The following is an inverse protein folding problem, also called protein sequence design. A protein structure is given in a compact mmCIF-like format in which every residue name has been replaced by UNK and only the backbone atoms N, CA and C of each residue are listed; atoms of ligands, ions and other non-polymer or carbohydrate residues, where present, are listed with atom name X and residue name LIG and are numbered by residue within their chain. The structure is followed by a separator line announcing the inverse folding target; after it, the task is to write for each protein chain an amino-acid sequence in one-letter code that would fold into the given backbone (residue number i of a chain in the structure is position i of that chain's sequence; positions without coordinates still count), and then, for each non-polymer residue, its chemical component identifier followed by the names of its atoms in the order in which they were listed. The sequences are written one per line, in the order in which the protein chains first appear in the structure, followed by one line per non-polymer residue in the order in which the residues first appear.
data_IF_817137041734
#
_entry.id   IF_817137041734
#
_cell.length_a   1.000
_cell.length_b   1.000
_cell.length_c   1.000
_cell.angle_alpha   90.00
_cell.angle_beta   90.00
_cell.angle_gamma   90.00
#
_symmetry.space_group_name_H-M   'P 1'
#
loop_
_entity.id
_entity.type
_entity.pdbx_description
1 polymer ?
#
# COMPACT_ATOMS: atom_id res chain seq x y z
N UNK A 1 -16.88 -18.82 13.65
CA UNK A 1 -17.98 -18.28 12.68
C UNK A 1 -17.15 -18.00 11.46
N UNK A 2 -17.12 -18.44 10.18
CA UNK A 2 -16.15 -18.12 9.49
C UNK A 2 -16.40 -17.47 8.28
N UNK A 3 -15.16 -16.19 7.61
CA UNK A 3 -15.51 -14.99 6.81
C UNK A 3 -16.54 -15.67 5.75
N UNK A 4 -17.50 -14.74 4.92
CA UNK A 4 -18.13 -14.70 4.30
C UNK A 4 -17.48 -15.09 2.82
N UNK A 5 -16.19 -15.07 2.66
CA UNK A 5 -15.77 -15.62 1.67
C UNK A 5 -15.21 -16.73 0.95
N UNK A 6 -15.26 -17.68 2.90
CA UNK A 6 -15.15 -19.10 2.63
C UNK A 6 -16.95 -19.88 2.87
N UNK A 7 -17.83 -19.16 2.92
CA UNK A 7 -19.07 -19.62 2.94
C UNK A 7 -20.05 -18.96 1.98
N UNK A 8 -20.00 -17.88 1.18
CA UNK A 8 -20.33 -17.42 0.04
C UNK A 8 -19.78 -17.31 -1.22
N UNK A 9 -20.14 -17.91 -2.49
CA UNK A 9 -19.35 -18.01 -3.36
C UNK A 9 -19.44 -16.93 -3.94
N UNK A 10 -20.70 -15.36 -4.13
CA UNK A 10 -20.32 -14.34 -4.63
C UNK A 10 -20.02 -13.67 -3.90
N UNK A 11 -19.71 -13.40 -2.32
CA UNK A 11 -18.68 -12.78 -2.05
C UNK A 11 -17.63 -13.33 -1.98
N UNK A 12 -17.06 -14.38 -2.48
CA UNK A 12 -15.85 -14.49 -2.87
C UNK A 12 -15.53 -14.11 -3.99
N UNK A 13 -16.31 -14.43 -5.11
CA UNK A 13 -15.94 -13.72 -6.37
C UNK A 13 -16.00 -12.32 -6.52
N UNK A 14 -16.81 -11.75 -5.58
CA UNK A 14 -16.41 -9.77 -5.25
C UNK A 14 -15.19 -10.12 -5.05
N UNK A 15 -14.94 -10.22 -3.69
CA UNK A 15 -13.38 -10.31 -3.35
C UNK A 15 -12.49 -10.24 -4.13
N UNK A 16 -12.23 -11.36 -4.72
CA UNK A 16 -11.11 -11.94 -5.67
C UNK A 16 -11.61 -11.06 -6.80
N UNK A 17 -12.55 -10.65 -7.26
CA UNK A 17 -12.19 -9.31 -8.40
C UNK A 17 -11.61 -8.25 -8.37
N UNK A 18 -12.25 -7.49 -7.16
CA UNK A 18 -11.21 -6.60 -5.86
C UNK A 18 -9.92 -6.94 -6.21
N UNK A 19 -9.64 -7.91 -5.61
CA UNK A 19 -7.98 -8.34 -5.32
C UNK A 19 -7.32 -8.22 -6.81
N UNK A 20 -8.16 -8.75 -8.20
CA UNK A 20 -7.43 -8.79 -9.10
C UNK A 20 -7.62 -7.58 -9.89
N UNK A 21 -8.14 -6.10 -9.51
CA UNK A 21 -8.11 -5.06 -9.86
C UNK A 21 -6.90 -4.42 -9.21
N UNK A 22 -6.43 -4.70 -7.98
CA UNK A 22 -5.51 -4.80 -7.44
C UNK A 22 -3.95 -4.99 -7.83
N UNK A 23 -3.81 -6.56 -8.13
CA UNK A 23 -3.08 -7.02 -8.49
C UNK A 23 -2.26 -6.68 -9.82
N UNK A 24 -3.63 -7.16 -10.86
CA UNK A 24 -2.65 -6.95 -12.48
C UNK A 24 -2.34 -5.97 -12.56
N UNK A 25 -2.69 -4.39 -12.34
CA UNK A 25 -1.60 -3.79 -12.82
C UNK A 25 -0.81 -3.17 -12.22
N UNK A 26 -0.68 -3.84 -10.72
CA UNK A 26 0.42 -3.73 -10.00
C UNK A 26 1.39 -4.72 -10.81
N UNK A 27 1.39 -6.01 -11.40
CA UNK A 27 2.41 -6.76 -11.94
C UNK A 27 2.82 -6.13 -13.23
N UNK A 28 1.86 -5.52 -13.70
CA UNK A 28 2.06 -4.73 -15.24
C UNK A 28 3.13 -3.78 -15.02
N UNK A 29 3.05 -3.24 -14.14
CA UNK A 29 4.09 -2.09 -13.25
C UNK A 29 5.10 -2.04 -13.09
N UNK A 30 5.44 -3.32 -12.20
CA UNK A 30 6.62 -4.45 -12.22
C UNK A 30 7.38 -4.85 -13.41
N UNK A 31 6.70 -5.38 -14.39
CA UNK A 31 6.92 -5.98 -15.33
C UNK A 31 7.55 -4.63 -16.53
N UNK A 32 7.53 -3.77 -16.50
CA UNK A 32 7.43 -2.71 -17.34
C UNK A 32 8.73 -1.39 -16.57
N UNK A 33 8.72 -1.65 -14.76
CA UNK A 33 9.98 -0.83 -14.83
C UNK A 33 11.39 -2.00 -14.76
N UNK A 34 11.05 -3.80 -14.60
CA UNK A 34 12.23 -3.97 -14.51
C UNK A 34 13.04 -3.81 -15.71
N UNK A 35 12.10 -3.44 -17.20
CA UNK A 35 12.76 -3.21 -18.49
C UNK A 35 13.19 -1.90 -18.75
N UNK A 36 12.62 -0.95 -17.69
CA UNK A 36 13.03 0.87 -17.75
C UNK A 36 14.75 0.53 -16.94
N UNK A 37 14.79 0.34 -16.00
CA UNK A 37 15.99 0.43 -15.14
C UNK A 37 17.04 -0.30 -15.83
N UNK A 38 17.15 -1.37 -16.49
CA UNK A 38 17.86 -1.38 -17.19
C UNK A 38 18.69 -1.09 -18.13
N UNK A 39 18.23 0.55 -18.03
CA UNK A 39 18.67 1.88 -18.74
C UNK A 39 18.96 2.93 -18.34
N UNK A 40 18.99 3.28 -16.98
CA UNK A 40 19.42 4.44 -16.37
C UNK A 40 20.16 4.33 -15.22
N UNK A 41 21.56 5.24 -14.84
CA UNK A 41 22.17 5.04 -14.08
C UNK A 41 21.78 5.71 -13.18
N UNK A 42 20.57 5.25 -11.99
CA UNK A 42 20.25 5.89 -10.99
C UNK A 42 21.04 4.57 -9.86
N UNK A 43 21.26 5.82 -8.94
CA UNK A 43 21.70 4.87 -7.50
C UNK A 43 20.77 4.70 -6.53
N UNK A 44 20.82 3.10 -6.66
CA UNK A 44 19.69 2.34 -6.00
C UNK A 44 20.01 2.41 -4.58
N UNK A 45 19.18 3.15 -3.77
CA UNK A 45 19.67 3.60 -1.81
C UNK A 45 18.62 2.26 -1.22
N UNK A 46 17.74 1.74 -2.00
CA UNK A 46 17.21 0.62 -1.45
C UNK A 46 17.49 -0.01 -0.22
N UNK A 47 18.47 0.09 -0.05
CA UNK A 47 19.03 -1.24 1.24
C UNK A 47 18.18 -2.64 2.15
N UNK A 48 17.47 -3.06 0.56
CA UNK A 48 16.94 -4.15 0.64
C UNK A 48 15.54 -3.85 1.50
N UNK A 49 14.81 -2.86 1.41
CA UNK A 49 13.72 -2.41 2.01
C UNK A 49 12.45 -2.52 1.23
N UNK A 50 12.54 -2.71 -0.14
CA UNK A 50 11.72 -3.28 -0.94
C UNK A 50 11.29 -4.96 -0.64
N UNK A 51 12.71 -5.79 -0.19
CA UNK A 51 12.04 -7.02 -0.27
C UNK A 51 12.03 -7.08 1.27
N UNK A 52 12.44 -6.35 2.31
CA UNK A 52 11.30 -6.69 3.72
C UNK A 52 10.09 -5.90 3.11
N UNK A 53 9.31 -4.74 2.53
CA UNK A 53 8.46 -4.61 2.44
C UNK A 53 7.16 -5.68 1.80
N UNK A 54 7.70 -6.18 0.93
CA UNK A 54 6.97 -6.92 0.03
C UNK A 54 6.92 -8.63 1.17
N UNK A 55 7.80 -9.08 1.29
CA UNK A 55 8.34 -9.98 2.90
C UNK A 55 7.21 -9.87 4.26
N UNK A 56 7.16 -8.75 4.69
CA UNK A 56 5.90 -8.24 5.34
C UNK A 56 4.22 -8.36 4.45
N UNK A 57 4.41 -7.89 3.60
CA UNK A 57 3.09 -7.73 3.14
C UNK A 57 2.26 -8.91 2.52
N UNK A 58 3.44 -9.95 1.76
CA UNK A 58 3.13 -11.34 1.96
C UNK A 58 2.50 -12.65 3.15
N UNK A 59 3.38 -12.19 4.37
CA UNK A 59 3.42 -12.80 5.14
C UNK A 59 2.01 -12.22 5.85
N UNK A 60 1.78 -10.93 5.68
CA UNK A 60 0.14 -10.28 6.41
C UNK A 60 -0.86 -10.92 5.51
N UNK A 61 -0.69 -10.76 4.25
CA UNK A 61 -1.83 -11.36 3.63
C UNK A 61 -2.06 -13.11 3.95
N UNK A 62 -0.85 -13.81 4.04
CA UNK A 62 -0.78 -15.10 4.61
C UNK A 62 -1.40 -15.84 5.98
N UNK A 63 -1.02 -14.54 6.94
CA UNK A 63 -2.27 -14.38 8.12
C UNK A 63 -3.04 -14.42 8.16
N UNK A 64 -3.58 -12.94 7.37
CA UNK A 64 -5.26 -12.73 7.13
C UNK A 64 -5.81 -13.95 6.85
N UNK A 65 -5.56 -14.59 5.90
CA UNK A 65 -6.33 -15.90 5.43
C UNK A 65 -5.86 -17.07 6.66
N UNK A 66 -5.03 -17.24 7.03
CA UNK A 66 -4.86 -18.60 8.07
C UNK A 66 -5.24 -17.90 8.94
N UNK A 67 -5.69 -16.49 10.04
CA UNK A 67 -6.57 -17.03 10.85
C UNK A 67 -7.61 -16.34 10.78
N UNK A 68 -7.84 -16.04 9.42
CA UNK A 68 -9.33 -15.98 9.54
C UNK A 68 -10.28 -17.47 9.24
N UNK A 69 -9.76 -18.17 8.73
CA UNK A 69 -9.83 -19.62 9.37
C UNK A 69 -10.00 -20.23 10.09
N UNK A 70 -8.58 -20.54 10.31
CA UNK A 70 -8.06 -21.16 11.76
C UNK A 70 -8.37 -20.36 12.92
N UNK A 71 -8.92 -19.26 13.20
CA UNK A 71 -9.39 -18.86 14.28
C UNK A 71 -10.88 -18.32 14.77
N UNK A 72 -11.85 -18.69 14.88
CA UNK A 72 -12.97 -18.16 14.78
C UNK A 72 -13.58 -17.38 15.83
N UNK A 73 -12.87 -17.42 17.33
CA UNK A 73 -12.89 -16.92 17.95
C UNK A 73 -12.92 -15.78 17.95
N UNK A 74 -11.91 -14.72 17.12
CA UNK A 74 -11.62 -13.70 16.78
C UNK A 74 -12.67 -13.03 15.28
N UNK A 75 -13.86 -13.72 15.20
CA UNK A 75 -14.91 -13.59 14.27
C UNK A 75 -15.84 -12.66 14.71
N UNK A 76 -16.04 -11.28 13.93
CA UNK A 76 -17.10 -10.08 13.66
C UNK A 76 -17.89 -11.00 13.61
N UNK A 77 -18.87 -11.05 14.16
CA UNK A 77 -20.42 -11.74 14.27
C UNK A 77 -22.02 -10.99 14.16
N UNK A 78 -21.43 -9.41 14.21
CA UNK A 78 -22.38 -8.41 13.88
C UNK A 78 -21.81 -7.36 12.33
N UNK A 79 -23.06 -7.28 11.92
CA UNK A 79 -22.95 -5.97 10.26
C UNK A 79 -22.09 -7.17 9.38
N UNK A 80 -21.67 -8.49 9.34
CA UNK A 80 -20.92 -8.73 8.49
C UNK A 80 -20.68 -8.41 7.29
N UNK A 81 -22.55 -8.75 6.42
CA UNK A 81 -22.08 -8.35 4.82
C UNK A 81 -21.88 -6.62 5.26
N UNK A 82 -22.38 -5.63 5.71
CA UNK A 82 -21.63 -4.47 5.60
C UNK A 82 -20.27 -4.26 5.84
N UNK A 83 -19.92 -4.68 6.67
CA UNK A 83 -18.18 -4.43 7.17
C UNK A 83 -17.53 -5.07 5.70
N UNK A 84 -18.18 -6.61 5.03
CA UNK A 84 -17.79 -7.43 3.89
C UNK A 84 -17.58 -5.92 2.74
N UNK A 85 -18.64 -5.72 2.45
CA UNK A 85 -18.95 -4.23 1.67
C UNK A 85 -17.95 -3.41 1.47
N UNK A 86 -18.38 -3.21 2.70
CA UNK A 86 -17.31 -1.87 3.36
C UNK A 86 -15.51 -2.11 3.06
N UNK A 87 -15.32 -3.20 3.31
CA UNK A 87 -13.89 -3.67 3.02
C UNK A 87 -13.46 -3.58 1.42
N UNK A 88 -14.67 -4.38 0.63
CA UNK A 88 -14.15 -4.05 -0.72
C UNK A 88 -14.29 -2.99 -1.30
N UNK A 89 -15.11 -1.59 -1.07
CA UNK A 89 -15.26 -0.66 -1.50
C UNK A 89 -13.74 0.13 -1.00
N UNK A 90 -13.39 0.40 0.34
CA UNK A 90 -11.98 0.62 1.13
C UNK A 90 -10.77 0.20 0.19
N UNK A 91 -11.12 -1.43 -0.62
CA UNK A 91 -10.22 -2.18 -1.49
C UNK A 91 -9.69 -1.11 -2.62
N UNK A 92 -10.96 -1.50 -3.56
CA UNK A 92 -11.39 -0.26 -4.34
C UNK A 92 -11.23 1.55 -4.42
N UNK A 93 -11.30 2.20 -3.48
CA UNK A 93 -10.42 3.48 -3.35
C UNK A 93 -9.45 3.40 -3.03
N UNK A 94 -8.44 2.57 -2.10
CA UNK A 94 -7.08 2.71 -2.16
C UNK A 94 -6.05 2.06 -3.40
N UNK A 95 -6.92 1.19 -4.45
CA UNK A 95 -6.49 1.03 -5.42
C UNK A 95 -6.31 2.76 -6.34
N UNK A 96 -7.56 3.09 -6.39
CA UNK A 96 -8.07 4.44 -7.00
C UNK A 96 -6.73 5.56 -6.75
N UNK A 97 -6.62 5.59 -5.25
CA UNK A 97 -5.83 6.48 -4.72
C UNK A 97 -4.42 6.34 -4.70
N UNK A 98 -3.80 5.13 -4.94
CA UNK A 98 -2.86 4.77 -5.46
C UNK A 98 -2.14 5.22 -6.60
N UNK A 99 -3.25 4.49 -7.63
CA UNK A 99 -2.57 4.82 -8.95
C UNK A 99 -3.24 6.31 -9.43
N UNK A 100 -3.75 7.54 -8.69
CA UNK A 100 -3.98 8.84 -8.87
C UNK A 100 -2.67 9.31 -8.27
N UNK A 101 -2.00 8.41 -7.45
CA UNK A 101 -0.53 8.92 -6.96
C UNK A 101 0.45 8.84 -7.90
N UNK A 102 0.36 7.52 -8.21
CA UNK A 102 1.41 6.84 -9.08
C UNK A 102 1.50 8.02 -10.26
N UNK A 103 0.35 7.91 -11.06
CA UNK A 103 -0.01 9.12 -12.09
C UNK A 103 0.41 10.28 -12.17
N UNK A 104 0.48 10.52 -11.00
CA UNK A 104 0.56 12.28 -10.80
C UNK A 104 2.34 12.39 -10.62
N UNK A 105 2.61 11.40 -9.85
CA UNK A 105 4.13 11.47 -9.66
C UNK A 105 4.97 11.28 -11.10
N UNK A 106 4.00 10.43 -12.17
CA UNK A 106 4.50 9.98 -13.68
C UNK A 106 6.28 9.28 -13.73
N UNK A 107 7.24 10.16 -14.34
CA UNK A 107 8.22 9.59 -14.54
C UNK A 107 9.00 10.05 -13.33
N UNK A 108 8.68 9.96 -12.21
CA UNK A 108 9.50 9.99 -11.28
C UNK A 108 9.58 8.69 -10.14
N UNK A 109 8.20 8.11 -10.50
CA UNK A 109 7.67 7.31 -9.81
C UNK A 109 8.81 5.96 -9.97
N UNK A 110 9.21 5.68 -8.95
CA UNK A 110 10.26 4.35 -8.79
C UNK A 110 9.70 3.63 -7.90
N UNK A 111 9.71 2.16 -8.11
CA UNK A 111 9.88 0.72 -7.16
C UNK A 111 10.24 1.12 -6.47
N UNK A 112 11.83 1.15 -6.71
CA UNK A 112 13.34 0.89 -6.46
C UNK A 112 13.40 2.35 -5.76
N UNK A 113 13.91 2.84 -4.85
CA UNK A 113 14.42 3.64 -3.98
C UNK A 113 15.50 4.28 -4.80
N UNK A 114 15.10 4.61 -5.57
CA UNK A 114 16.18 5.13 -6.73
C UNK A 114 16.33 6.69 -7.20
N UNK A 115 16.80 7.82 -6.81
CA UNK A 115 16.39 8.86 -7.16
C UNK A 115 17.45 9.55 -7.63
N UNK A 116 16.67 10.40 -8.94
CA UNK A 116 17.75 10.70 -10.12
C UNK A 116 18.04 12.01 -9.86
N UNK A 117 19.53 12.65 -10.34
CA UNK A 117 19.80 14.04 -9.85
C UNK A 117 19.21 15.17 -10.27
N UNK A 118 18.04 15.05 -11.44
CA UNK A 118 17.33 15.67 -11.95
C UNK A 118 16.15 16.01 -11.02
N UNK A 119 15.58 15.06 -9.91
CA UNK A 119 14.26 14.75 -9.47
C UNK A 119 13.51 16.31 -8.97
N UNK A 120 12.69 16.47 -8.98
CA UNK A 120 11.78 17.78 -8.38
C UNK A 120 10.58 17.20 -7.46
N UNK A 121 10.51 18.20 -6.77
CA UNK A 121 9.50 17.82 -5.74
C UNK A 121 8.21 18.10 -6.28
N UNK A 122 7.81 16.94 -6.36
CA UNK A 122 6.15 16.61 -6.68
C UNK A 122 5.11 17.54 -5.51
N UNK A 123 4.16 18.51 -5.98
CA UNK A 123 3.69 19.22 -4.78
C UNK A 123 1.90 19.33 -5.71
N UNK A 124 1.81 18.38 -6.69
CA UNK A 124 0.53 18.34 -6.92
C UNK A 124 -0.60 17.42 -6.59
N UNK A 125 -1.99 17.41 -6.89
CA UNK A 125 -2.67 16.03 -6.99
C UNK A 125 -2.61 15.82 -4.97
N UNK A 126 -2.71 14.67 -4.54
CA UNK A 126 -2.44 14.49 -3.78
C UNK A 126 -1.23 14.34 -2.73
N UNK A 127 0.07 14.67 -3.57
CA UNK A 127 1.00 15.20 -2.43
C UNK A 127 1.06 16.48 -2.52
N UNK A 128 -0.06 17.39 -2.43
CA UNK A 128 0.07 18.37 -1.88
C UNK A 128 -0.18 18.60 -0.29
N UNK A 129 -0.73 17.42 0.34
CA UNK A 129 -1.61 17.09 1.53
C UNK A 129 -0.63 16.49 2.16
N UNK A 130 -0.13 15.46 1.95
CA UNK A 130 0.75 13.82 2.03
C UNK A 130 2.32 13.80 1.33
N UNK A 131 3.02 13.09 1.58
CA UNK A 131 4.03 12.40 0.89
C UNK A 131 3.99 11.66 0.19
N UNK A 132 3.29 10.77 0.89
CA UNK A 132 3.48 9.02 0.67
C UNK A 132 1.77 8.77 0.24
N UNK A 133 1.27 9.38 -0.96
CA UNK A 133 -0.21 8.90 -1.02
C UNK A 133 0.07 7.22 -1.76
N UNK A 134 0.50 7.32 -2.55
CA UNK A 134 0.42 5.68 -2.85
C UNK A 134 0.88 5.11 -2.05
N UNK A 135 1.53 4.88 -0.76
CA UNK A 135 1.39 4.36 0.13
C UNK A 135 -0.11 4.08 1.30
N UNK A 136 -0.54 5.59 1.22
CA UNK A 136 -1.96 5.45 2.14
C UNK A 136 -3.04 4.51 1.02
N UNK A 137 -2.63 4.74 -0.23
CA UNK A 137 -3.50 3.86 -1.15
C UNK A 137 -3.61 2.38 -0.83
N UNK A 138 -2.29 2.25 -0.69
CA UNK A 138 -1.86 0.99 -0.39
C UNK A 138 -2.48 0.19 0.87
N UNK A 139 -2.27 0.88 1.91
CA UNK A 139 -2.52 0.84 3.32
C UNK A 139 -3.88 0.74 3.71
N UNK A 140 -4.59 2.13 3.04
CA UNK A 140 -6.11 1.81 2.63
C UNK A 140 -6.45 0.08 1.79
N UNK A 141 -6.28 -0.09 0.61
CA UNK A 141 -6.48 -1.34 0.23
C UNK A 141 -6.50 -2.76 1.32
N UNK A 142 -5.11 -2.92 2.26
CA UNK A 142 -5.12 -3.59 3.23
C UNK A 142 -6.10 -3.73 4.20
N UNK A 143 -6.40 -2.16 4.83
CA UNK A 143 -7.32 -1.81 5.61
C UNK A 143 -8.97 -3.23 5.06
N UNK A 144 -9.06 -2.85 3.86
CA UNK A 144 -9.93 -3.57 3.09
C UNK A 144 -10.28 -4.60 2.81
N UNK A 145 -8.99 -5.27 2.71
CA UNK A 145 -8.86 -6.53 2.85
C UNK A 145 -9.11 -7.22 3.54
N UNK A 146 -8.40 -6.71 5.64
CA UNK A 146 -8.55 -7.03 6.82
C UNK A 146 -10.19 -7.52 7.27
N UNK A 147 -10.81 -6.04 6.82
CA UNK A 147 -11.76 -5.55 6.81
C UNK A 147 -13.10 -7.04 6.31
N UNK A 148 -12.59 -7.28 5.18
CA UNK A 148 -13.51 -8.22 4.37
C UNK A 148 -13.42 -9.50 5.05
N UNK A 149 -12.55 -10.18 5.74
CA UNK A 149 -12.21 -11.27 6.10
C UNK A 149 -13.04 -11.27 7.71
N UNK A 150 -13.67 -10.14 8.14
CA UNK A 150 -14.62 -10.24 9.31
C UNK A 150 -14.25 -10.61 10.37
N UNK A 151 -12.80 -10.75 10.91
CA UNK A 151 -12.27 -10.86 12.05
C UNK A 151 -10.97 -10.39 12.30
N UNK A 152 -11.29 -9.98 13.69
CA UNK A 152 -9.90 -9.13 14.36
C UNK A 152 -9.11 -9.66 14.24
N UNK A 153 -8.65 -10.55 14.79
CA UNK A 153 -7.35 -11.35 14.68
C UNK A 153 -6.16 -11.21 13.15
N UNK A 154 -7.29 -11.51 12.13
CA UNK A 154 -6.82 -11.52 10.61
C UNK A 154 -6.35 -9.73 10.50
N UNK A 155 -7.49 -9.08 10.92
CA UNK A 155 -7.27 -7.11 10.55
C UNK A 155 -6.13 -6.85 11.03
N UNK A 156 -6.30 -6.86 12.56
CA UNK A 156 -4.92 -6.47 13.37
C UNK A 156 -3.75 -6.91 12.67
N UNK A 157 -3.37 -8.07 12.62
CA UNK A 157 -2.01 -8.70 12.02
C UNK A 157 -1.58 -8.52 10.46
N UNK A 158 -2.56 -8.60 9.81
CA UNK A 158 -2.05 -7.29 8.65
C UNK A 158 -1.85 -5.88 8.60
N UNK A 159 -2.40 -5.55 9.42
CA UNK A 159 -2.18 -4.05 9.51
C UNK A 159 -1.28 -3.14 9.88
N UNK A 160 -0.64 -4.56 11.13
CA UNK A 160 0.87 -4.40 11.67
C UNK A 160 1.85 -4.84 10.76
N UNK A 161 1.13 -5.43 9.91
CA UNK A 161 2.61 -6.13 8.97
C UNK A 161 3.07 -5.09 7.74
N UNK A 162 2.10 -4.20 7.55
CA UNK A 162 1.64 -3.53 6.23
C UNK A 162 2.36 -2.12 6.95
N UNK A 163 1.74 -1.76 8.14
CA UNK A 163 2.51 -0.47 8.82
C UNK A 163 3.89 -0.50 9.37
N UNK A 164 4.13 -1.68 9.67
CA UNK A 164 5.70 -2.13 9.94
C UNK A 164 6.71 -1.66 8.28
N UNK A 165 6.08 -2.76 7.28
CA UNK A 165 7.16 -2.48 6.10
C UNK A 165 6.56 -1.14 5.00
N UNK A 166 5.67 0.10 5.54
CA UNK A 166 6.48 1.05 5.00
C UNK A 166 6.41 2.37 5.48
N UNK A 167 6.47 1.84 7.11
CA UNK A 167 7.52 2.55 8.34
C UNK A 167 8.59 3.05 8.10
N UNK A 168 9.30 1.18 7.20
CA UNK A 168 10.38 1.28 7.31
C UNK A 168 10.99 1.68 5.92
N UNK A 169 10.50 0.95 4.73
CA UNK A 169 10.41 1.35 3.55
C UNK A 169 10.39 3.09 3.75
N UNK A 170 9.49 4.14 4.40
CA UNK A 170 9.29 5.76 3.64
C UNK A 170 10.46 5.84 4.88
N UNK A 171 11.05 6.08 5.67
CA UNK A 171 12.20 6.16 6.44
C UNK A 171 13.53 5.95 5.39
N UNK A 172 13.89 4.82 4.42
CA UNK A 172 14.79 4.54 3.94
C UNK A 172 14.68 5.82 2.42
N UNK A 173 12.95 5.90 2.05
CA UNK A 173 13.11 7.02 0.84
C UNK A 173 13.45 8.02 1.00
N UNK A 174 12.83 8.41 2.28
CA UNK A 174 12.69 10.02 3.05
C UNK A 174 14.33 10.51 2.87
N UNK A 175 14.93 9.30 3.64
CA UNK A 175 16.66 9.38 3.47
C UNK A 175 17.14 10.15 2.20
N UNK A 176 16.87 9.17 1.13
CA UNK A 176 17.45 9.13 -0.27
C UNK A 176 16.95 10.37 -0.65
N UNK A 177 15.38 10.76 -0.67
CA UNK A 177 15.09 11.88 -1.30
C UNK A 177 15.80 13.44 -0.47
N UNK A 178 15.81 13.53 0.78
CA UNK A 178 16.62 14.35 1.63
C UNK A 178 17.99 14.88 0.75
N UNK A 179 19.10 13.50 0.53
CA UNK A 179 20.44 13.18 0.52
C UNK A 179 20.21 13.91 -1.36
N UNK A 180 19.20 13.50 -2.41
CA UNK A 180 19.70 14.09 -3.45
C UNK A 180 18.67 15.43 -3.70
N UNK A 181 17.73 15.38 -3.28
CA UNK A 181 17.05 16.97 -3.38
C UNK A 181 17.29 18.15 -2.51
N UNK A 182 17.80 17.38 -1.06
CA UNK A 182 18.35 18.62 0.33
C UNK A 182 17.21 19.82 0.37
N UNK A 183 17.51 20.85 0.77
CA UNK A 183 16.66 21.75 1.24
C UNK A 183 15.05 21.96 0.77
N UNK A 184 14.93 21.75 -0.89
CA UNK A 184 13.44 22.18 -1.33
C UNK A 184 12.42 20.77 -0.67
N UNK A 185 13.19 19.48 -0.26
CA UNK A 185 12.31 18.20 0.42
C UNK A 185 11.81 18.64 1.61
N UNK A 186 13.09 19.39 2.63
CA UNK A 186 13.06 19.54 3.79
C UNK A 186 11.77 20.61 3.62
N UNK A 187 11.94 21.41 3.09
CA UNK A 187 10.63 22.95 3.28
C UNK A 187 9.44 22.19 2.74
N UNK A 188 9.37 21.02 1.91
CA UNK A 188 8.18 20.61 1.42
C UNK A 188 7.49 19.36 3.07
N UNK A 189 8.42 18.57 3.46
CA UNK A 189 8.61 17.88 4.54
C UNK A 189 7.66 18.84 5.96
N UNK A 190 7.64 20.10 5.78
CA UNK A 190 7.51 20.79 6.79
C UNK A 190 5.86 21.09 6.65
N UNK A 191 5.84 21.36 5.38
CA UNK A 191 4.20 21.64 5.13
C UNK A 191 3.00 20.56 4.78
N UNK A 192 3.45 19.25 4.61
CA UNK A 192 2.95 17.95 4.52
C UNK A 192 3.29 16.75 5.72
N UNK A 193 2.38 15.89 5.65
CA UNK A 193 2.40 14.58 6.54
C UNK A 193 2.62 13.56 5.39
N UNK A 194 3.16 12.20 6.55
CA UNK A 194 3.50 11.47 5.86
C UNK A 194 2.02 10.41 5.08
N UNK A 195 1.11 10.36 5.80
CA UNK A 195 0.25 9.44 5.14
C UNK A 195 -1.07 9.76 5.17
N UNK A 196 -1.33 10.28 6.34
CA UNK A 196 -3.36 10.87 6.90
C UNK A 196 -2.72 11.83 6.94
N UNK A 197 -3.76 12.79 5.77
CA UNK A 197 -3.73 14.65 6.02
C UNK A 197 -4.13 14.87 7.25
N UNK A 198 -3.15 15.91 8.11
CA UNK A 198 -3.67 16.82 9.14
C UNK A 198 -2.81 16.09 10.49
N UNK A 199 -2.43 14.47 10.21
CA UNK A 199 -2.68 13.94 11.59
C UNK A 199 -1.26 13.49 11.90
N UNK A 200 -0.95 12.63 10.42
CA UNK A 200 0.42 11.90 10.62
C UNK A 200 1.35 11.73 9.14
#
# INVERSE_FOLDING_TARGET
MLPLIYTNALAAGVFLAACMIWNIPEMIGAIKQTAKVSRKEASVQDRGSMGILIGLLWVGIALNFALGGLFPAAAITWHRTALFLLGVSLILLGVALRWYAIWTLGSYFTRDVAVSAEQKVVQNGPYRYIRHPAYSGTFLTMLGVGLAMTNWASLVTLLLCVLLGHTYRVSVEEKALIQTIGQPYIKYMHHTKRFIPLVF
#
